data_IF_370891188093
#
_entry.id   IF_370891188093
#
_cell.length_a   1.000
_cell.length_b   1.000
_cell.length_c   1.000
_cell.angle_alpha   90.00
_cell.angle_beta   90.00
_cell.angle_gamma   90.00
#
_symmetry.space_group_name_H-M   'P 1'
#
loop_
_entity.id
_entity.type
_entity.pdbx_description
1 polymer ?
#
# COMPACT_ATOMS: atom_id res chain seq x y z
N UNK A 1 -18.48 0.19 -3.57
CA UNK A 1 -18.07 1.38 -3.89
C UNK A 1 -17.39 1.48 -5.28
N UNK A 2 -17.57 1.62 -6.29
CA UNK A 2 -16.66 1.40 -7.70
C UNK A 2 -15.41 2.00 -7.75
N UNK A 3 -14.75 1.75 -8.29
CA UNK A 3 -13.07 2.16 -8.88
C UNK A 3 -13.34 2.55 -9.67
N UNK A 4 -12.71 3.91 -10.07
CA UNK A 4 -12.39 4.59 -10.94
C UNK A 4 -11.73 3.99 -12.48
N UNK A 5 -11.91 3.83 -13.46
CA UNK A 5 -11.41 2.75 -15.09
C UNK A 5 -9.94 2.93 -14.41
N UNK A 6 -9.39 4.07 -14.32
CA UNK A 6 -7.66 4.80 -14.46
C UNK A 6 -7.39 4.53 -12.87
N UNK A 7 -8.46 3.91 -12.07
CA UNK A 7 -7.16 3.61 -10.59
C UNK A 7 -5.97 3.49 -10.30
N UNK A 8 -5.58 2.19 -11.33
CA UNK A 8 -4.19 1.61 -11.60
C UNK A 8 -3.65 2.77 -11.60
N UNK A 9 -4.04 3.42 -12.96
CA UNK A 9 -2.84 3.88 -13.87
C UNK A 9 -2.43 5.15 -12.80
N UNK A 10 -3.78 6.00 -11.99
CA UNK A 10 -3.52 7.55 -11.22
C UNK A 10 -2.74 6.48 -10.17
N UNK A 11 -1.87 5.93 -9.88
CA UNK A 11 -0.74 5.16 -8.48
C UNK A 11 0.15 5.93 -8.95
N UNK A 12 0.80 6.65 -7.85
CA UNK A 12 1.93 7.06 -7.92
C UNK A 12 2.47 6.94 -6.45
N UNK A 13 4.03 6.43 -6.84
CA UNK A 13 5.10 6.27 -5.65
C UNK A 13 5.44 7.44 -4.84
N UNK A 14 4.53 7.87 -3.80
CA UNK A 14 5.41 8.73 -3.49
C UNK A 14 6.85 8.58 -2.38
N UNK A 15 7.44 10.06 -2.54
CA UNK A 15 8.70 10.20 -1.51
C UNK A 15 8.55 9.40 0.09
N UNK A 16 9.63 9.03 0.39
CA UNK A 16 9.43 8.66 1.98
C UNK A 16 8.97 9.76 2.89
N UNK A 17 9.47 11.00 2.64
CA UNK A 17 9.06 12.57 3.45
C UNK A 17 7.73 12.46 2.99
N UNK A 18 7.48 12.23 2.17
CA UNK A 18 5.75 12.37 2.10
C UNK A 18 4.87 11.42 2.71
N UNK A 19 5.16 10.28 2.91
CA UNK A 19 4.88 9.17 3.72
C UNK A 19 4.99 9.22 5.15
N UNK A 20 6.08 9.97 5.46
CA UNK A 20 6.15 9.96 7.04
C UNK A 20 5.37 11.22 7.46
N UNK A 21 5.48 12.60 6.82
CA UNK A 21 4.71 14.05 6.94
C UNK A 21 3.21 13.14 7.36
N UNK A 22 2.25 12.27 6.19
CA UNK A 22 1.21 11.72 6.21
C UNK A 22 0.63 10.98 7.32
N UNK A 23 1.88 9.94 7.70
CA UNK A 23 1.39 8.89 9.17
C UNK A 23 1.76 10.25 10.25
N UNK A 24 2.28 11.06 10.00
CA UNK A 24 2.36 12.30 11.54
C UNK A 24 1.29 13.33 11.67
N UNK A 25 0.31 13.22 10.64
CA UNK A 25 -0.94 14.13 10.66
C UNK A 25 -1.76 13.94 11.38
N UNK A 26 -2.29 15.06 12.29
CA UNK A 26 -2.79 14.75 13.85
C UNK A 26 -4.42 14.63 13.31
N UNK A 27 -4.99 15.47 12.38
CA UNK A 27 -5.75 15.68 11.90
C UNK A 27 -6.14 14.26 11.06
N UNK A 28 -6.44 13.42 10.65
CA UNK A 28 -6.71 12.22 9.86
C UNK A 28 -8.33 11.80 10.17
N UNK A 29 -9.00 12.15 9.00
CA UNK A 29 -10.70 11.47 9.33
C UNK A 29 -10.50 10.38 9.54
N UNK A 30 -11.38 9.63 10.49
CA UNK A 30 -11.20 7.84 10.81
C UNK A 30 -11.68 7.06 10.10
N UNK A 31 -12.25 7.53 8.67
CA UNK A 31 -12.55 6.60 7.98
C UNK A 31 -11.77 5.98 6.88
N UNK A 32 -11.33 4.73 6.86
CA UNK A 32 -10.69 4.61 6.02
C UNK A 32 -12.03 3.19 5.48
N UNK A 33 -11.99 2.83 3.99
CA UNK A 33 -12.37 1.55 3.86
C UNK A 33 -11.40 0.70 3.21
N UNK A 34 -11.68 -0.37 3.17
CA UNK A 34 -10.94 -1.83 3.00
C UNK A 34 -11.63 -2.68 1.59
N UNK A 35 -10.87 -3.05 0.98
CA UNK A 35 -11.44 -4.12 -0.15
C UNK A 35 -10.50 -4.96 -0.34
N UNK A 36 -11.13 -6.65 0.29
CA UNK A 36 -10.29 -7.86 0.28
C UNK A 36 -10.15 -8.35 -0.98
N UNK A 37 -8.94 -8.15 -1.86
CA UNK A 37 -8.56 -9.38 -2.24
C UNK A 37 -8.34 -10.81 -2.22
N UNK A 38 -9.23 -12.08 -2.98
CA UNK A 38 -8.83 -13.45 -2.32
C UNK A 38 -8.31 -13.92 -3.68
N UNK A 39 -9.07 -14.24 -4.94
CA UNK A 39 -8.91 -15.00 -5.99
C UNK A 39 -8.79 -13.99 -7.38
N UNK A 40 -8.63 -12.75 -6.99
CA UNK A 40 -8.86 -12.01 -8.52
C UNK A 40 -7.77 -11.72 -9.06
N UNK A 41 -6.45 -11.89 -8.11
CA UNK A 41 -4.95 -11.55 -8.31
C UNK A 41 -4.22 -12.78 -7.35
N UNK A 42 -3.16 -13.20 -7.93
CA UNK A 42 -2.18 -14.13 -6.94
C UNK A 42 -1.33 -12.99 -6.38
N UNK A 43 -1.33 -12.82 -5.06
CA UNK A 43 0.12 -12.08 -4.68
C UNK A 43 0.91 -12.01 -4.90
N UNK A 44 1.87 -12.80 -5.58
CA UNK A 44 2.98 -13.06 -6.22
C UNK A 44 3.36 -11.99 -7.66
N UNK A 45 1.97 -12.33 -8.24
CA UNK A 45 1.88 -11.16 -9.42
C UNK A 45 1.67 -9.61 -9.08
N UNK A 46 0.70 -9.64 -8.04
CA UNK A 46 0.47 -8.02 -7.78
C UNK A 46 1.88 -7.28 -7.27
N UNK A 47 2.85 -8.37 -6.05
CA UNK A 47 4.27 -7.97 -6.06
C UNK A 47 5.11 -7.80 -7.22
N UNK A 48 4.78 -8.95 -8.15
CA UNK A 48 6.17 -8.48 -9.13
C UNK A 48 5.38 -7.38 -9.97
N UNK A 49 4.38 -6.64 -10.41
CA UNK A 49 3.86 -5.75 -10.99
C UNK A 49 4.16 -4.67 -10.35
N UNK A 50 4.07 -4.49 -8.71
CA UNK A 50 4.45 -3.39 -7.97
C UNK A 50 5.88 -3.21 -7.69
N UNK A 51 6.23 -3.82 -7.97
CA UNK A 51 8.01 -4.23 -7.95
C UNK A 51 8.40 -3.69 -9.30
N UNK A 52 8.37 -4.14 -10.46
CA UNK A 52 8.11 -3.05 -11.55
C UNK A 52 7.41 -1.86 -11.68
N UNK A 53 6.89 -1.19 -11.68
CA UNK A 53 5.91 -0.17 -11.64
C UNK A 53 6.70 0.87 -10.61
N UNK A 54 7.05 0.63 -9.23
CA UNK A 54 7.04 1.58 -7.87
C UNK A 54 7.90 1.07 -7.23
N UNK A 55 9.00 0.48 -7.81
CA UNK A 55 10.38 -0.10 -7.23
C UNK A 55 10.19 -1.16 -5.52
N UNK A 56 11.28 -0.85 -4.85
CA UNK A 56 10.57 -0.98 -3.61
C UNK A 56 9.60 -1.04 -2.45
N UNK A 57 9.07 -2.04 -2.03
CA UNK A 57 8.28 -0.98 -0.94
C UNK A 57 7.98 -0.53 -0.31
N UNK A 58 7.43 0.62 -0.19
CA UNK A 58 7.30 1.79 0.42
C UNK A 58 6.50 1.80 2.06
N UNK A 59 5.81 0.91 2.33
CA UNK A 59 4.57 0.82 3.52
C UNK A 59 5.58 0.96 5.04
N UNK A 60 4.62 1.62 6.04
CA UNK A 60 5.05 1.77 6.88
C UNK A 60 5.53 0.31 8.06
N UNK A 61 5.21 -0.84 7.45
CA UNK A 61 5.01 -1.87 8.18
C UNK A 61 6.63 -2.25 7.74
N UNK A 62 7.30 -2.05 6.37
CA UNK A 62 8.51 -2.30 5.94
C UNK A 62 9.49 -1.34 6.52
N UNK A 63 9.54 -0.01 6.85
CA UNK A 63 10.37 1.22 7.99
C UNK A 63 10.37 0.80 9.30
N UNK A 64 9.53 -0.02 9.73
CA UNK A 64 9.70 0.01 11.05
C UNK A 64 9.28 -1.83 11.56
N UNK A 65 10.09 -2.65 10.58
CA UNK A 65 10.49 -3.99 10.55
C UNK A 65 11.38 -4.30 11.72
N UNK A 66 11.28 -5.03 12.58
CA UNK A 66 11.73 -5.60 14.07
C UNK A 66 11.94 -6.99 13.35
N UNK A 67 12.98 -7.86 13.66
CA UNK A 67 13.23 -9.07 13.00
C UNK A 67 12.51 -10.20 13.89
N UNK A 68 11.57 -9.99 14.66
CA UNK A 68 10.78 -10.63 15.74
C UNK A 68 9.26 -10.47 14.86
N UNK A 69 8.50 -10.26 13.83
CA UNK A 69 7.86 -10.42 13.49
C UNK A 69 7.48 -12.01 12.33
N UNK A 70 6.37 -12.53 13.01
CA UNK A 70 6.67 -14.05 12.00
C UNK A 70 5.62 -13.98 10.43
N UNK A 71 5.40 -12.34 10.12
CA UNK A 71 5.37 -12.30 8.56
C UNK A 71 6.13 -12.77 7.92
N UNK A 72 5.99 -13.73 7.06
CA UNK A 72 6.70 -14.18 5.79
C UNK A 72 7.05 -13.63 4.51
N UNK A 73 6.04 -12.03 4.81
CA UNK A 73 5.51 -11.68 3.20
C UNK A 73 5.35 -9.95 3.79
N UNK A 74 6.43 -9.58 4.26
CA UNK A 74 6.15 -8.03 4.58
C UNK A 74 6.60 -7.59 3.08
N UNK A 75 5.63 -7.05 2.41
CA UNK A 75 5.61 -6.48 1.72
C UNK A 75 4.40 -5.53 1.80
N UNK A 76 4.76 -4.10 1.76
CA UNK A 76 2.94 -3.13 1.99
C UNK A 76 3.55 -1.84 0.62
N UNK A 77 2.63 -1.56 0.40
CA UNK A 77 3.34 -0.01 -0.68
C UNK A 77 1.71 0.75 0.04
N UNK A 78 2.21 2.01 0.00
CA UNK A 78 2.04 3.05 0.65
C UNK A 78 1.73 3.77 -0.39
N UNK A 79 0.74 3.98 -1.41
CA UNK A 79 0.48 5.17 -2.77
C UNK A 79 -0.30 5.94 -2.52
N UNK A 80 -0.06 6.89 -3.53
CA UNK A 80 -1.11 7.81 -3.84
C UNK A 80 -1.82 8.16 -4.94
N UNK A 81 -2.83 8.91 -4.89
CA UNK A 81 -3.95 9.10 -5.97
C UNK A 81 -4.77 10.48 -5.92
N UNK A 82 -5.04 11.16 -6.84
CA UNK A 82 -5.77 12.56 -6.62
C UNK A 82 -6.07 12.62 -5.78
N UNK A 83 -7.05 11.33 -5.42
CA UNK A 83 -8.55 11.37 -4.15
C UNK A 83 -7.67 11.05 -2.67
N UNK A 84 -6.50 10.44 -2.71
CA UNK A 84 -6.54 10.18 -1.71
C UNK A 84 -4.82 9.18 -1.40
N UNK A 85 -4.69 8.28 -0.14
CA UNK A 85 -3.72 7.45 -0.57
C UNK A 85 -4.68 5.98 -0.22
N UNK A 86 -3.80 4.81 -0.94
CA UNK A 86 -4.32 3.84 -0.92
C UNK A 86 -2.88 2.73 -0.85
N UNK A 87 -3.49 1.94 0.65
CA UNK A 87 -2.53 1.12 1.33
C UNK A 87 -2.58 -0.32 1.23
N UNK A 88 -1.96 -1.14 0.38
CA UNK A 88 -1.73 -2.13 -0.41
C UNK A 88 -0.87 -3.02 1.16
N UNK A 89 -1.59 -4.21 1.43
CA UNK A 89 -1.17 -5.07 2.18
C UNK A 89 -1.29 -6.23 2.24
N UNK A 90 -0.35 -6.95 2.27
CA UNK A 90 0.07 -7.97 2.36
C UNK A 90 -0.34 -9.56 3.41
N UNK A 91 -2.09 -8.88 3.75
CA UNK A 91 -2.15 -9.31 4.63
C UNK A 91 -2.70 -11.29 4.44
N UNK A 92 -1.76 -12.50 5.60
CA UNK A 92 -2.05 -13.61 5.37
C UNK A 92 -3.46 -13.68 6.11
N UNK A 93 -4.54 -14.21 5.35
CA UNK A 93 -6.00 -14.22 5.57
C UNK A 93 -6.30 -16.02 5.64
#
# INVERSE_FOLDING_TARGET
MSLPTNFVADLECPLLTEIVAELQRKNRKPKSTFLALRNEVAPADLYCYFRARFGVPNGPQNLLRNDSSENLIHWEWMLRMSTGWVLFQGMNF
#
